data_IF_444059502876
#
_entry.id   IF_444059502876
#
_cell.length_a   1.000
_cell.length_b   1.000
_cell.length_c   1.000
_cell.angle_alpha   90.00
_cell.angle_beta   90.00
_cell.angle_gamma   90.00
#
_symmetry.space_group_name_H-M   'P 1'
#
loop_
_entity.id
_entity.type
_entity.pdbx_description
1 polymer ?
#
# COMPACT_ATOMS: atom_id res chain seq x y z
N UNK A 1 7.95 31.30 35.06
CA UNK A 1 7.08 30.50 34.59
C UNK A 1 5.61 30.69 35.00
N UNK A 2 4.89 30.53 33.65
CA UNK A 2 3.53 31.09 33.19
C UNK A 2 2.65 29.69 34.07
N UNK A 3 2.41 30.18 34.93
CA UNK A 3 1.17 29.20 36.25
C UNK A 3 0.45 27.92 34.77
N UNK A 4 0.19 27.22 35.30
CA UNK A 4 -0.86 25.90 34.27
C UNK A 4 -2.35 26.70 34.85
N UNK A 5 -3.08 26.63 33.54
CA UNK A 5 -4.66 27.11 33.75
C UNK A 5 -5.56 26.28 32.99
N UNK A 6 -6.06 26.47 34.27
CA UNK A 6 -7.81 25.09 34.55
C UNK A 6 -8.28 25.27 33.26
N UNK A 7 -8.22 23.75 32.49
CA UNK A 7 -9.27 23.67 31.61
C UNK A 7 -10.69 23.46 31.63
N UNK A 8 -11.36 23.64 30.77
CA UNK A 8 -12.68 23.17 31.63
C UNK A 8 -12.45 21.52 31.22
N UNK A 9 -13.70 20.95 32.06
CA UNK A 9 -13.78 19.94 31.94
C UNK A 9 -14.28 19.08 30.63
N UNK A 10 -15.17 19.66 29.93
CA UNK A 10 -15.72 19.53 28.70
C UNK A 10 -14.81 19.32 27.78
N UNK A 11 -13.53 20.52 27.47
CA UNK A 11 -12.52 19.91 26.67
C UNK A 11 -11.79 19.10 26.75
N UNK A 12 -11.39 18.22 28.48
CA UNK A 12 -10.50 17.33 28.36
C UNK A 12 -11.53 16.14 27.96
N UNK A 13 -13.11 15.64 28.91
CA UNK A 13 -13.37 14.87 28.20
C UNK A 13 -13.92 14.76 26.45
N UNK A 14 -14.02 15.92 25.49
CA UNK A 14 -13.96 16.06 24.44
C UNK A 14 -12.54 15.33 23.51
N UNK A 15 -11.51 15.56 24.25
CA UNK A 15 -10.09 15.29 23.50
C UNK A 15 -10.06 13.83 24.00
N UNK A 16 -10.11 13.23 25.28
CA UNK A 16 -9.98 11.82 25.26
C UNK A 16 -10.88 11.14 24.80
N UNK A 17 -12.23 11.55 24.39
CA UNK A 17 -13.63 11.16 23.57
C UNK A 17 -12.50 10.65 22.27
N UNK A 18 -12.40 11.98 21.54
CA UNK A 18 -12.30 11.99 20.20
C UNK A 18 -10.69 11.11 20.26
N UNK A 19 -9.92 11.03 21.25
CA UNK A 19 -8.51 9.99 20.72
C UNK A 19 -9.21 8.75 21.20
N UNK A 20 -10.36 7.97 21.61
CA UNK A 20 -10.72 6.79 21.88
C UNK A 20 -11.86 6.46 20.17
N UNK A 21 -12.04 7.20 19.79
CA UNK A 21 -12.76 7.18 18.34
C UNK A 21 -11.82 6.95 17.53
N UNK A 22 -10.91 8.10 17.89
CA UNK A 22 -9.80 8.06 16.66
C UNK A 22 -8.98 6.66 16.51
N UNK A 23 -8.81 6.12 18.00
CA UNK A 23 -8.10 4.28 17.98
C UNK A 23 -8.81 3.41 17.51
N UNK A 24 -10.38 3.78 17.44
CA UNK A 24 -11.07 2.90 17.74
C UNK A 24 -11.15 2.75 15.64
N UNK A 25 -11.22 3.85 15.22
CA UNK A 25 -11.18 4.28 14.22
C UNK A 25 -10.14 4.01 13.12
N UNK A 26 -8.74 4.02 13.53
CA UNK A 26 -7.96 3.40 12.60
C UNK A 26 -7.56 2.07 12.53
N UNK A 27 -7.91 1.24 13.80
CA UNK A 27 -7.93 -0.06 13.85
C UNK A 27 -8.88 -0.49 12.85
N UNK A 28 -10.02 -0.15 12.55
CA UNK A 28 -11.40 -0.89 11.82
C UNK A 28 -10.91 -0.10 10.50
N UNK A 29 -10.43 0.82 10.08
CA UNK A 29 -9.46 1.46 8.94
C UNK A 29 -8.76 0.35 8.16
N UNK A 30 -7.40 0.02 9.19
CA UNK A 30 -6.39 -0.99 8.86
C UNK A 30 -6.83 -2.20 8.60
N UNK A 31 -7.99 -2.59 9.62
CA UNK A 31 -8.21 -4.33 9.54
C UNK A 31 -8.68 -4.28 7.71
N UNK A 32 -9.90 -3.21 7.62
CA UNK A 32 -10.28 -3.38 6.27
C UNK A 32 -9.30 -3.04 5.16
N UNK A 33 -8.19 -2.10 5.21
CA UNK A 33 -7.41 -1.47 4.11
C UNK A 33 -6.08 -3.20 3.87
N UNK A 34 -5.96 -3.66 4.57
CA UNK A 34 -5.00 -4.99 5.17
C UNK A 34 -5.48 -5.71 4.17
N UNK A 35 -6.17 -6.50 4.01
CA UNK A 35 -6.61 -7.62 2.79
C UNK A 35 -6.31 -6.72 1.38
N UNK A 36 -6.86 -6.05 1.26
CA UNK A 36 -6.71 -5.01 0.03
C UNK A 36 -5.56 -4.80 -0.70
N UNK A 37 -4.74 -3.95 0.58
CA UNK A 37 -2.90 -4.15 0.27
C UNK A 37 -2.44 -5.19 0.07
N UNK A 38 -3.01 -6.58 0.50
CA UNK A 38 -1.95 -7.61 0.45
C UNK A 38 -2.48 -8.32 -1.17
N UNK A 39 -3.90 -8.17 -0.74
CA UNK A 39 -4.24 -8.78 -2.80
C UNK A 39 -3.76 -7.70 -4.08
N UNK A 40 -3.76 -6.13 -4.00
CA UNK A 40 -2.68 -5.72 -4.80
C UNK A 40 -1.63 -5.89 -4.70
N UNK A 41 -1.01 -6.21 -4.31
CA UNK A 41 0.58 -6.85 -4.30
C UNK A 41 0.84 -8.04 -4.64
N UNK A 42 -0.59 -8.85 -4.80
CA UNK A 42 -0.29 -10.29 -5.28
C UNK A 42 -0.57 -9.94 -6.58
N UNK A 43 -1.29 -9.08 -7.24
CA UNK A 43 -1.95 -9.41 -8.58
C UNK A 43 -0.45 -8.62 -9.10
N UNK A 44 -0.09 -7.59 -8.39
CA UNK A 44 1.30 -6.70 -8.87
C UNK A 44 2.01 -7.64 -9.31
N UNK A 45 2.68 -8.74 -8.52
CA UNK A 45 3.82 -9.74 -8.58
C UNK A 45 2.99 -10.49 -10.04
N UNK A 46 1.94 -11.20 -9.97
CA UNK A 46 1.41 -11.94 -10.95
C UNK A 46 1.55 -11.20 -12.46
N UNK A 47 1.30 -9.70 -12.36
CA UNK A 47 1.41 -8.85 -13.56
C UNK A 47 2.85 -9.22 -13.86
N UNK A 48 3.69 -8.56 -12.88
CA UNK A 48 5.41 -8.52 -13.27
C UNK A 48 5.69 -9.36 -14.09
N UNK A 49 5.35 -10.74 -13.45
CA UNK A 49 5.58 -12.40 -13.85
C UNK A 49 5.65 -12.44 -15.35
N UNK A 50 4.39 -12.36 -15.71
CA UNK A 50 3.69 -12.21 -16.90
C UNK A 50 4.51 -11.60 -17.90
N UNK A 51 4.53 -10.38 -17.69
CA UNK A 51 5.90 -8.91 -18.07
C UNK A 51 7.22 -9.81 -18.84
N UNK A 52 7.71 -10.23 -17.53
CA UNK A 52 8.69 -10.41 -17.55
C UNK A 52 8.91 -12.22 -18.48
N UNK A 53 8.08 -12.92 -18.46
CA UNK A 53 8.21 -13.93 -19.48
C UNK A 53 7.74 -13.47 -21.13
N UNK A 54 6.89 -12.74 -20.88
CA UNK A 54 6.94 -11.83 -22.31
C UNK A 54 8.54 -11.56 -23.13
N UNK A 55 8.55 -10.15 -22.39
CA UNK A 55 9.78 -9.67 -22.73
C UNK A 55 10.70 -10.85 -22.89
N UNK A 56 11.04 -11.90 -22.14
CA UNK A 56 11.81 -13.52 -22.47
C UNK A 56 11.34 -14.10 -23.60
N UNK A 57 10.57 -14.24 -23.95
CA UNK A 57 9.88 -14.61 -25.40
C UNK A 57 10.02 -13.73 -26.36
N UNK A 58 9.72 -12.37 -26.50
CA UNK A 58 10.24 -11.08 -27.52
C UNK A 58 11.87 -11.21 -27.36
N UNK A 59 12.20 -11.34 -26.27
CA UNK A 59 14.08 -11.55 -26.43
C UNK A 59 14.41 -12.25 -27.41
N UNK A 60 13.74 -13.75 -27.10
CA UNK A 60 14.55 -15.07 -27.79
C UNK A 60 13.82 -14.52 -29.25
N UNK A 61 13.17 -14.23 -29.69
CA UNK A 61 12.01 -13.84 -30.87
C UNK A 61 13.14 -13.64 -31.73
N UNK A 62 13.59 -11.71 -30.75
CA UNK A 62 14.37 -11.02 -31.96
C UNK A 62 16.12 -11.72 -31.95
N UNK A 63 16.32 -12.41 -31.01
CA UNK A 63 17.49 -13.18 -31.04
C UNK A 63 17.71 -14.07 -32.54
N UNK A 64 16.78 -15.00 -32.66
CA UNK A 64 16.43 -16.02 -33.83
C UNK A 64 16.31 -15.11 -34.57
N UNK A 65 15.70 -14.21 -34.81
CA UNK A 65 15.28 -13.15 -36.08
C UNK A 65 17.34 -12.64 -36.73
N UNK A 66 17.47 -12.36 -35.64
CA UNK A 66 19.17 -11.31 -35.78
C UNK A 66 19.87 -12.47 -36.46
N UNK A 67 19.79 -13.56 -36.13
CA UNK A 67 20.55 -14.45 -36.43
C UNK A 67 20.45 -15.32 -37.99
N UNK A 68 19.15 -15.25 -37.80
CA UNK A 68 18.57 -15.65 -39.50
C UNK A 68 18.94 -14.45 -40.59
N UNK A 69 19.02 -13.40 -39.94
CA UNK A 69 19.09 -12.24 -41.13
C UNK A 69 20.83 -12.07 -41.42
N UNK A 70 21.29 -12.33 -40.08
CA UNK A 70 22.90 -11.98 -40.47
C UNK A 70 23.74 -13.42 -40.77
N UNK A 71 23.03 -14.80 -41.45
CA UNK A 71 23.38 -15.37 -41.72
C UNK A 71 22.71 -15.70 -43.43
#
# INVERSE_FOLDING_TARGET
MIPPVAVSPLIKTARYSALIVGIIYGKRRYDRLKPIAAEERRIEEEEKKIREEQERIAKQLAEANEDTILK
#
